data_IF_654027593435
#
_entry.id   IF_654027593435
#
_cell.length_a   1.000
_cell.length_b   1.000
_cell.length_c   1.000
_cell.angle_alpha   90.00
_cell.angle_beta   90.00
_cell.angle_gamma   90.00
#
_symmetry.space_group_name_H-M   'P 1'
#
loop_
_entity.id
_entity.type
_entity.pdbx_description
1 polymer ?
#
# COMPACT_ATOMS: atom_id res chain seq x y z
N UNK A 1 -11.73 19.77 -7.39
CA UNK A 1 -10.97 19.24 -6.52
C UNK A 1 -10.99 17.92 -6.60
N UNK A 2 -11.81 16.95 -6.69
CA UNK A 2 -11.96 15.59 -7.03
C UNK A 2 -10.65 15.05 -8.05
N UNK A 3 -10.79 15.74 -9.21
CA UNK A 3 -10.29 15.44 -10.70
C UNK A 3 -8.83 16.01 -10.57
N UNK A 4 -8.79 16.71 -9.79
CA UNK A 4 -7.56 17.43 -9.46
C UNK A 4 -6.49 16.51 -8.92
N UNK A 5 -6.86 15.91 -7.81
CA UNK A 5 -6.59 14.73 -6.83
C UNK A 5 -6.01 13.41 -7.35
N UNK A 6 -6.90 13.38 -8.34
CA UNK A 6 -6.77 11.99 -9.09
C UNK A 6 -5.62 12.28 -9.97
N UNK A 7 -6.03 13.21 -10.54
CA UNK A 7 -4.97 13.52 -11.99
C UNK A 7 -3.01 13.42 -10.91
N UNK A 8 -2.88 14.27 -10.08
CA UNK A 8 -1.64 14.13 -9.08
C UNK A 8 -1.33 12.89 -8.69
N UNK A 9 -2.19 11.71 -8.38
CA UNK A 9 -2.19 10.55 -7.50
C UNK A 9 -1.58 10.16 -9.22
N UNK A 10 -2.18 9.99 -10.43
CA UNK A 10 -1.74 9.17 -11.37
C UNK A 10 -0.46 9.29 -12.05
N UNK A 11 0.03 11.28 -11.52
CA UNK A 11 1.11 11.36 -12.30
C UNK A 11 2.44 10.83 -10.98
N UNK A 12 1.88 10.51 -9.87
CA UNK A 12 3.06 10.31 -8.71
C UNK A 12 3.03 8.27 -9.27
N UNK A 13 1.81 8.17 -9.17
CA UNK A 13 2.24 6.20 -9.49
C UNK A 13 2.56 6.13 -11.33
N UNK A 14 2.87 7.18 -11.95
CA UNK A 14 3.76 6.87 -13.13
C UNK A 14 5.12 7.86 -13.20
N UNK A 15 5.30 8.21 -11.79
CA UNK A 15 6.84 8.37 -11.40
C UNK A 15 6.85 9.91 -12.36
N UNK A 16 6.05 10.88 -12.58
CA UNK A 16 5.88 12.11 -13.38
C UNK A 16 5.41 13.22 -12.79
N UNK A 17 5.04 13.08 -11.27
CA UNK A 17 4.95 14.16 -10.49
C UNK A 17 6.13 14.84 -10.10
N UNK A 18 6.01 16.33 -10.32
CA UNK A 18 7.56 17.39 -9.45
C UNK A 18 7.50 17.20 -7.99
N UNK A 19 6.53 16.73 -7.13
CA UNK A 19 6.91 16.71 -5.48
C UNK A 19 7.14 15.50 -5.08
N UNK A 20 7.82 14.76 -6.14
CA UNK A 20 7.78 13.55 -5.64
C UNK A 20 9.20 13.14 -4.35
N UNK A 21 10.27 14.05 -4.65
CA UNK A 21 11.05 14.22 -3.57
C UNK A 21 10.28 14.76 -2.15
N UNK A 22 9.42 15.48 -2.07
CA UNK A 22 8.22 16.01 -0.71
C UNK A 22 7.95 14.74 -0.07
N UNK A 23 6.84 14.25 -1.38
CA UNK A 23 6.50 12.25 -0.63
C UNK A 23 6.87 11.40 -0.61
N UNK A 24 8.54 11.42 -0.87
CA UNK A 24 9.76 10.46 0.55
C UNK A 24 10.11 11.28 1.44
N UNK A 25 9.99 12.52 1.69
CA UNK A 25 10.09 13.32 2.88
C UNK A 25 9.11 12.93 4.02
N UNK A 26 8.36 12.98 3.11
CA UNK A 26 6.69 12.97 4.16
C UNK A 26 6.86 11.27 5.00
N UNK A 27 6.77 10.39 3.83
CA UNK A 27 7.25 8.82 3.97
C UNK A 27 7.98 8.57 5.42
N UNK A 28 9.15 9.30 5.14
CA UNK A 28 10.41 9.17 6.08
C UNK A 28 9.97 9.36 7.36
N UNK A 29 9.58 10.98 7.51
CA UNK A 29 8.91 10.94 9.01
C UNK A 29 7.71 10.36 9.02
N UNK A 30 6.85 9.99 8.68
CA UNK A 30 5.70 8.86 8.93
C UNK A 30 6.47 7.35 9.58
N UNK A 31 7.76 6.91 8.96
CA UNK A 31 8.38 6.25 9.10
C UNK A 31 9.14 6.28 10.42
N UNK A 32 9.56 7.41 11.27
CA UNK A 32 10.25 7.42 12.07
C UNK A 32 9.41 7.23 13.19
N UNK A 33 7.93 8.32 12.99
CA UNK A 33 7.48 7.93 13.80
C UNK A 33 6.79 6.60 14.62
N UNK A 34 6.15 6.25 13.32
CA UNK A 34 5.58 4.58 14.02
C UNK A 34 6.74 3.71 14.31
N UNK A 35 7.87 3.61 14.30
CA UNK A 35 8.79 3.28 14.59
C UNK A 35 9.03 3.52 15.94
N UNK A 36 9.14 5.24 16.42
CA UNK A 36 9.22 5.24 17.90
C UNK A 36 8.11 5.04 18.27
N UNK A 37 6.60 4.83 18.13
CA UNK A 37 5.33 4.47 18.41
C UNK A 37 5.43 2.73 18.83
N UNK A 38 5.79 1.61 18.17
CA UNK A 38 6.31 0.33 18.07
C UNK A 38 7.51 -0.12 19.19
N UNK A 39 8.36 0.95 19.14
CA UNK A 39 9.12 0.77 20.12
C UNK A 39 8.82 0.84 21.46
N UNK A 40 8.08 2.05 21.82
CA UNK A 40 7.30 1.90 22.96
C UNK A 40 6.50 1.01 23.35
N UNK A 41 5.45 0.00 22.44
CA UNK A 41 5.42 -0.68 22.76
C UNK A 41 5.87 -2.07 22.81
N UNK A 42 6.94 -2.42 22.61
CA UNK A 42 8.19 -3.59 22.68
C UNK A 42 8.54 -3.99 21.64
N UNK A 43 7.84 -3.47 20.02
CA UNK A 43 7.51 -4.37 18.82
C UNK A 43 8.51 -3.44 18.16
N UNK A 44 9.75 -4.34 17.83
CA UNK A 44 10.48 -4.06 16.52
C UNK A 44 10.26 -4.85 15.14
N UNK A 45 10.45 -4.26 13.89
CA UNK A 45 9.95 -4.63 12.79
C UNK A 45 11.44 -5.05 12.33
N UNK A 46 11.64 -5.90 11.27
CA UNK A 46 13.00 -6.37 10.76
C UNK A 46 12.96 -5.37 9.84
N UNK A 47 11.72 -5.07 8.64
CA UNK A 47 11.89 -4.42 7.38
C UNK A 47 10.29 -4.02 7.41
N UNK A 48 10.19 -2.54 6.60
CA UNK A 48 9.42 -1.59 6.72
C UNK A 48 8.79 -1.60 4.77
N UNK A 49 7.85 -2.24 4.47
CA UNK A 49 7.26 -2.33 3.06
C UNK A 49 6.50 -1.95 3.06
N UNK A 50 6.04 -1.00 1.73
CA UNK A 50 4.78 -0.05 1.04
C UNK A 50 4.01 -0.62 0.17
N UNK A 51 2.77 -0.39 -0.08
CA UNK A 51 2.48 -0.45 -1.20
C UNK A 51 2.89 -0.38 -2.44
N UNK A 52 3.61 1.42 -2.38
CA UNK A 52 4.22 2.28 -3.22
C UNK A 52 5.11 1.58 -4.24
N UNK A 53 5.88 0.93 -3.14
CA UNK A 53 6.93 -0.41 -3.77
C UNK A 53 7.08 -1.19 -5.42
N UNK A 54 5.21 -1.14 -5.03
CA UNK A 54 5.09 -2.08 -6.31
C UNK A 54 3.90 -1.25 -7.22
N UNK A 55 4.73 -1.02 -7.68
CA UNK A 55 4.34 0.01 -9.41
C UNK A 55 3.92 -0.19 -10.23
N UNK A 56 3.76 0.30 -11.61
CA UNK A 56 3.45 -0.20 -13.02
C UNK A 56 4.07 -1.67 -12.93
N UNK A 57 5.49 -0.78 -12.75
CA UNK A 57 6.78 -1.80 -13.54
C UNK A 57 6.81 -2.98 -13.23
N UNK A 58 6.64 -3.69 -11.38
CA UNK A 58 6.89 -4.84 -11.12
C UNK A 58 5.01 -5.17 -11.17
N UNK A 59 3.90 -4.62 -11.15
CA UNK A 59 2.78 -5.36 -11.48
C UNK A 59 3.05 -6.07 -12.73
N UNK A 60 3.51 -5.51 -13.85
CA UNK A 60 3.18 -5.38 -15.39
C UNK A 60 4.12 -7.23 -15.12
N UNK A 61 5.03 -7.45 -14.29
CA UNK A 61 6.36 -8.72 -14.60
C UNK A 61 5.15 -9.93 -13.89
N UNK A 62 4.21 -9.35 -12.80
CA UNK A 62 3.87 -10.34 -12.19
C UNK A 62 2.25 -10.59 -13.44
N UNK A 63 1.73 -9.79 -13.48
CA UNK A 63 0.80 -10.16 -14.94
C UNK A 63 1.69 -10.75 -15.99
N UNK A 64 2.72 -10.79 -16.19
CA UNK A 64 3.33 -11.56 -17.27
C UNK A 64 3.64 -12.92 -16.75
N UNK A 65 4.05 -12.75 -15.60
CA UNK A 65 4.33 -14.31 -14.43
C UNK A 65 2.86 -15.31 -14.84
N UNK A 66 1.92 -14.70 -14.15
CA UNK A 66 0.55 -15.42 -14.08
C UNK A 66 0.00 -15.76 -15.03
N UNK A 67 -0.07 -14.97 -16.54
CA UNK A 67 -0.57 -15.44 -17.84
C UNK A 67 0.57 -16.89 -17.93
N UNK A 68 1.66 -16.74 -17.98
CA UNK A 68 2.78 -17.91 -18.33
C UNK A 68 2.74 -18.88 -17.68
N UNK A 69 1.98 -19.27 -16.31
CA UNK A 69 1.32 -20.51 -15.26
C UNK A 69 0.13 -20.52 -15.93
N UNK A 70 -0.67 -19.67 -16.77
CA UNK A 70 -1.91 -20.37 -16.99
C UNK A 70 -2.61 -19.91 -15.72
N UNK A 71 -2.55 -19.38 -15.17
CA UNK A 71 -3.65 -18.71 -14.36
C UNK A 71 -4.46 -17.16 -14.91
N UNK A 72 -3.61 -16.44 -15.33
CA UNK A 72 -4.26 -15.22 -15.81
C UNK A 72 -5.24 -15.42 -16.86
N UNK A 73 -6.47 -15.20 -16.94
CA UNK A 73 -7.74 -15.00 -18.03
C UNK A 73 -7.91 -13.50 -17.79
N UNK A 74 -8.10 -13.12 -19.41
CA UNK A 74 -8.54 -12.10 -20.22
C UNK A 74 -10.08 -12.00 -19.96
N UNK A 75 -10.85 -11.37 -19.94
CA UNK A 75 -12.49 -11.55 -20.23
C UNK A 75 -12.77 -10.52 -21.20
N UNK A 76 -14.04 -10.86 -21.66
CA UNK A 76 -14.63 -10.19 -23.00
C UNK A 76 -15.16 -8.81 -22.82
N UNK A 77 -14.93 -8.15 -21.35
CA UNK A 77 -15.53 -6.40 -21.33
C UNK A 77 -13.72 -6.39 -20.69
N UNK A 78 -12.84 -6.77 -21.25
CA UNK A 78 -11.08 -5.94 -21.10
C UNK A 78 -10.98 -6.24 -19.41
N UNK A 79 -11.42 -6.57 -18.67
CA UNK A 79 -10.76 -7.29 -17.35
C UNK A 79 -9.99 -8.53 -17.21
N UNK A 80 -8.96 -8.61 -16.17
CA UNK A 80 -8.45 -9.52 -16.15
C UNK A 80 -8.28 -10.27 -14.55
N UNK A 81 -8.72 -11.53 -14.82
CA UNK A 81 -8.95 -12.53 -13.57
C UNK A 81 -7.97 -13.29 -13.41
N UNK A 82 -7.34 -13.85 -12.47
CA UNK A 82 -6.89 -15.04 -11.63
C UNK A 82 -8.13 -16.40 -11.76
N UNK A 83 -7.30 -17.30 -12.11
CA UNK A 83 -8.63 -18.40 -11.52
C UNK A 83 -7.80 -19.25 -10.52
N UNK A 84 -8.66 -19.39 -9.38
CA UNK A 84 -8.07 -19.86 -8.53
C UNK A 84 -9.03 -20.92 -8.09
N UNK A 85 -8.52 -22.18 -7.74
CA UNK A 85 -9.60 -22.99 -7.90
C UNK A 85 -11.08 -23.05 -8.35
N UNK A 86 -12.35 -22.67 -7.75
CA UNK A 86 -13.74 -22.99 -8.30
C UNK A 86 -14.11 -21.42 -8.74
N UNK A 87 -13.08 -20.34 -8.19
CA UNK A 87 -13.34 -18.78 -7.91
C UNK A 87 -12.32 -18.27 -9.35
N UNK A 88 -13.13 -17.06 -9.94
CA UNK A 88 -12.30 -15.98 -10.85
C UNK A 88 -12.36 -15.10 -9.84
N UNK A 89 -11.32 -14.30 -10.09
CA UNK A 89 -11.04 -12.91 -9.24
C UNK A 89 -10.62 -12.09 -10.05
N UNK A 90 -10.79 -10.77 -9.87
CA UNK A 90 -10.42 -9.97 -10.90
C UNK A 90 -9.42 -9.02 -10.28
N UNK A 91 -8.20 -9.00 -10.71
CA UNK A 91 -7.30 -8.37 -10.66
C UNK A 91 -7.00 -7.19 -11.52
N UNK A 92 -7.58 -6.76 -12.57
CA UNK A 92 -7.48 -5.76 -13.41
C UNK A 92 -8.98 -5.12 -13.86
N UNK A 93 -9.25 -3.99 -13.93
CA UNK A 93 -10.65 -3.27 -14.14
C UNK A 93 -10.37 -3.35 -15.65
N UNK A 94 -11.77 -3.06 -15.98
CA UNK A 94 -12.00 -3.28 -17.43
C UNK A 94 -11.19 -1.94 -18.05
N UNK A 95 -11.42 -0.53 -17.00
CA UNK A 95 -10.09 0.47 -17.80
C UNK A 95 -8.63 0.07 -17.75
N UNK A 96 -8.38 -1.01 -17.33
CA UNK A 96 -6.89 -1.33 -17.16
C UNK A 96 -5.55 -0.68 -16.18
N UNK A 97 -7.14 -0.61 -14.91
CA UNK A 97 -6.27 -0.11 -13.72
C UNK A 97 -6.22 -1.17 -12.78
N UNK A 98 -4.79 -1.68 -12.20
CA UNK A 98 -4.73 -2.48 -11.29
C UNK A 98 -5.19 -2.39 -10.05
N UNK A 99 -6.42 -3.42 -9.45
CA UNK A 99 -6.97 -3.82 -8.40
C UNK A 99 -5.37 -3.75 -6.90
N UNK A 100 -6.31 -3.64 -5.63
CA UNK A 100 -5.53 -3.92 -4.72
C UNK A 100 -5.02 -5.33 -4.38
N UNK A 101 -5.45 -5.86 -4.80
CA UNK A 101 -4.93 -7.56 -5.35
C UNK A 101 -4.01 -7.29 -5.86
N UNK A 102 -3.91 -7.17 -6.99
CA UNK A 102 -2.54 -7.34 -7.71
C UNK A 102 -1.17 -6.54 -7.08
N UNK A 103 -1.58 -5.75 -6.61
CA UNK A 103 -0.86 -5.20 -5.70
C UNK A 103 -0.24 -6.39 -4.54
N UNK A 104 -1.04 -6.67 -3.34
CA UNK A 104 -0.89 -7.67 -2.33
C UNK A 104 0.04 -9.20 -3.38
N UNK A 105 -0.43 -9.78 -4.81
CA UNK A 105 -0.10 -10.61 -5.36
C UNK A 105 1.88 -10.03 -5.72
N UNK A 106 1.37 -9.35 -5.92
CA UNK A 106 3.02 -8.60 -6.53
C UNK A 106 3.97 -8.90 -5.12
N UNK A 107 3.31 -8.12 -4.14
CA UNK A 107 4.21 -8.66 -2.47
C UNK A 107 4.68 -9.55 -2.51
N UNK A 108 3.70 -10.72 -2.17
CA UNK A 108 3.84 -11.60 -1.82
C UNK A 108 4.97 -12.51 -3.00
N UNK A 109 4.87 -12.36 -3.89
CA UNK A 109 6.01 -12.99 -4.98
C UNK A 109 7.54 -12.11 -4.91
N UNK A 110 7.41 -11.08 -4.57
CA UNK A 110 8.56 -10.65 -4.15
C UNK A 110 8.92 -11.10 -2.85
N UNK A 111 8.37 -11.45 -1.88
CA UNK A 111 8.75 -11.78 -0.16
C UNK A 111 8.90 -12.95 -0.84
N UNK A 112 8.67 -13.59 -1.36
CA UNK A 112 8.91 -15.52 -1.74
C UNK A 112 10.31 -15.91 -1.82
N UNK A 113 10.14 -14.90 -3.29
CA UNK A 113 11.49 -14.88 -4.12
C UNK A 113 12.98 -14.53 -3.30
N UNK A 114 12.94 -13.48 -2.03
CA UNK A 114 13.46 -12.86 -1.25
C UNK A 114 13.61 -13.59 -0.18
N UNK A 115 12.80 -14.41 0.82
CA UNK A 115 12.94 -15.09 2.00
C UNK A 115 13.04 -16.50 1.78
N UNK A 116 12.06 -17.14 0.64
CA UNK A 116 11.32 -18.66 0.48
C UNK A 116 10.87 -18.94 1.93
N UNK A 117 10.12 -18.57 2.47
CA UNK A 117 9.71 -18.73 3.93
C UNK A 117 8.48 -19.79 3.00
N UNK A 118 8.35 -20.51 4.48
CA UNK A 118 7.46 -21.52 4.47
C UNK A 118 5.94 -21.62 4.97
N UNK A 119 5.94 -20.60 5.70
CA UNK A 119 4.83 -19.89 6.12
C UNK A 119 4.20 -18.64 6.02
N UNK A 120 3.94 -17.74 5.61
CA UNK A 120 3.41 -16.13 5.68
C UNK A 120 2.49 -15.41 6.15
N UNK A 121 2.30 -15.21 7.44
CA UNK A 121 0.97 -14.84 8.13
C UNK A 121 0.57 -13.19 8.07
N UNK A 122 -0.86 -12.67 7.68
CA UNK A 122 -1.41 -11.92 7.40
C UNK A 122 -1.69 -11.02 9.15
N UNK A 123 -1.40 -10.03 9.31
CA UNK A 123 -1.94 -10.03 10.34
C UNK A 123 -3.08 -8.55 10.40
N UNK A 124 -4.18 -8.60 9.62
CA UNK A 124 -5.35 -7.45 9.02
C UNK A 124 -6.44 -7.56 10.18
N UNK A 125 -6.90 -6.43 9.77
CA UNK A 125 -8.58 -6.35 10.62
C UNK A 125 -9.27 -7.11 9.62
N UNK A 126 -10.21 -7.40 10.82
CA UNK A 126 -11.48 -8.72 10.21
C UNK A 126 -12.31 -8.25 8.84
N UNK A 127 -12.80 -6.95 8.38
CA UNK A 127 -13.15 -6.27 7.58
C UNK A 127 -12.52 -7.02 6.20
N UNK A 128 -11.57 -7.20 6.35
CA UNK A 128 -10.66 -7.52 4.98
C UNK A 128 -10.33 -8.76 4.56
N UNK A 129 -11.47 -9.87 5.58
CA UNK A 129 -11.89 -10.87 5.78
C UNK A 129 -11.65 -12.16 3.63
N UNK A 130 -12.74 -11.57 3.41
CA UNK A 130 -13.04 -11.91 1.83
C UNK A 130 -12.05 -11.51 1.20
N UNK A 131 -11.11 -10.17 1.28
CA UNK A 131 -9.90 -9.85 0.28
C UNK A 131 -8.93 -11.33 0.55
N UNK A 132 -8.27 -11.69 1.70
CA UNK A 132 -7.79 -12.09 2.05
C UNK A 132 -8.03 -13.76 1.72
N UNK A 133 -9.35 -14.01 2.09
CA UNK A 133 -9.94 -15.49 1.48
C UNK A 133 -9.75 -15.41 -0.21
N UNK A 134 -9.92 -14.38 -0.79
CA UNK A 134 -9.95 -14.35 -2.05
C UNK A 134 -7.97 -14.76 -2.72
N UNK A 135 -7.27 -14.49 -1.66
CA UNK A 135 -5.57 -14.99 -2.49
C UNK A 135 -5.55 -16.57 -2.11
N UNK A 136 -6.40 -17.30 -1.09
CA UNK A 136 -6.11 -18.84 -1.12
C UNK A 136 -4.95 -18.84 -1.03
N UNK A 137 -3.31 -18.76 -0.43
CA UNK A 137 -2.34 -19.48 -0.67
C UNK A 137 -2.40 -19.66 1.22
N UNK A 138 -1.50 -21.00 1.20
CA UNK A 138 -1.73 -21.98 2.29
C UNK A 138 -1.44 -21.11 3.41
N UNK A 139 -2.56 -20.25 4.05
CA UNK A 139 -2.20 -19.10 5.32
C UNK A 139 -3.03 -19.49 6.61
N UNK A 140 -2.49 -19.34 7.34
CA UNK A 140 -3.32 -19.27 8.68
C UNK A 140 -3.23 -17.86 9.13
N UNK A 141 -4.07 -16.98 8.85
CA UNK A 141 -4.61 -15.96 8.85
C UNK A 141 -5.08 -15.72 10.29
N UNK A 142 -3.92 -14.92 10.80
CA UNK A 142 -4.13 -14.56 12.65
C UNK A 142 -5.33 -13.46 12.60
N UNK A 143 -6.01 -13.49 13.12
CA UNK A 143 -6.66 -12.19 13.87
C UNK A 143 -6.19 -11.08 14.44
N UNK A 144 -5.48 -10.45 14.30
CA UNK A 144 -5.37 -9.04 15.53
C UNK A 144 -6.22 -7.91 15.61
N UNK A 145 -7.31 -7.43 16.02
CA UNK A 145 -7.90 -6.05 16.15
C UNK A 145 -7.20 -5.14 16.41
N UNK A 146 -6.62 -4.36 15.56
CA UNK A 146 -6.19 -3.06 15.83
C UNK A 146 -6.31 -2.78 15.00
N UNK A 147 -7.69 -2.00 14.32
CA UNK A 147 -7.93 -1.33 13.19
C UNK A 147 -7.27 -0.36 12.44
N UNK A 148 -6.96 -0.65 11.27
CA UNK A 148 -5.87 0.39 10.28
C UNK A 148 -6.46 1.88 10.81
N UNK A 149 -7.80 2.02 10.85
CA UNK A 149 -8.10 3.42 11.05
C UNK A 149 -7.79 3.85 12.24
N UNK A 150 -7.53 3.35 13.03
CA UNK A 150 -7.14 3.60 14.35
C UNK A 150 -5.57 4.77 14.10
N UNK A 151 -4.63 3.49 13.32
CA UNK A 151 -3.24 4.07 12.79
C UNK A 151 -3.12 4.87 11.89
N UNK A 152 -4.58 5.13 10.62
CA UNK A 152 -4.58 6.54 10.03
C UNK A 152 -4.93 7.11 10.94
N UNK A 153 -6.20 7.41 11.63
CA UNK A 153 -6.46 8.84 11.71
C UNK A 153 -5.48 9.46 13.12
N UNK A 154 -4.49 8.65 13.75
CA UNK A 154 -3.54 8.99 14.42
C UNK A 154 -1.88 9.75 13.53
N UNK A 155 -2.35 9.04 12.31
CA UNK A 155 -1.10 9.60 11.70
C UNK A 155 -1.98 11.11 11.06
N UNK A 156 -2.89 11.37 10.43
CA UNK A 156 -3.95 12.22 9.98
C UNK A 156 -3.50 13.34 10.76
N UNK A 157 -3.84 13.07 12.23
CA UNK A 157 -3.77 14.23 13.10
C UNK A 157 -2.12 14.61 13.75
N UNK A 158 -0.90 13.71 13.95
CA UNK A 158 0.02 13.94 14.10
C UNK A 158 0.50 14.84 12.78
N UNK A 159 -0.37 14.66 11.07
CA UNK A 159 0.83 15.32 10.40
C UNK A 159 -0.56 16.90 10.10
N UNK A 160 -1.47 16.77 10.63
CA UNK A 160 -2.25 18.47 10.92
C UNK A 160 -1.73 19.01 11.68
N UNK A 161 -1.56 18.26 13.21
CA UNK A 161 -0.89 19.32 14.46
C UNK A 161 0.67 19.72 13.95
N UNK A 162 1.37 18.69 12.93
CA UNK A 162 2.76 19.43 12.99
C UNK A 162 2.63 20.61 11.35
N UNK A 163 1.87 20.34 10.51
CA UNK A 163 1.49 21.68 10.11
C UNK A 163 0.59 22.94 10.76
N UNK A 164 -0.24 22.51 11.71
CA UNK A 164 -0.16 23.65 12.55
C UNK A 164 0.95 24.08 12.87
N UNK A 165 1.99 23.54 13.83
CA UNK A 165 2.84 23.93 14.63
C UNK A 165 3.74 24.98 13.60
N UNK A 166 4.28 24.36 12.23
CA UNK A 166 4.59 24.88 11.04
C UNK A 166 4.33 26.21 11.36
N UNK A 167 2.92 26.30 10.73
CA UNK A 167 2.74 27.64 10.63
C UNK A 167 2.68 28.50 11.35
N UNK A 168 2.32 28.18 12.89
CA UNK A 168 2.32 28.97 14.06
C UNK A 168 3.79 29.64 14.09
N UNK A 169 5.09 28.43 13.68
CA UNK A 169 6.77 28.62 13.49
C UNK A 169 7.00 30.52 12.90
N UNK A 170 6.27 29.80 11.80
CA UNK A 170 6.13 30.83 10.33
C UNK A 170 5.85 31.87 10.55
N UNK A 171 4.37 32.02 11.56
CA UNK A 171 3.95 33.60 12.28
C UNK A 171 4.71 34.09 12.84
N UNK A 172 5.46 33.42 13.96
CA UNK A 172 6.23 33.97 15.29
C UNK A 172 7.57 34.47 14.25
N UNK A 173 8.08 34.34 13.21
CA UNK A 173 9.32 34.74 12.65
C UNK A 173 8.83 36.28 12.06
N UNK A 174 7.74 35.61 11.15
CA UNK A 174 7.69 37.12 10.85
C UNK A 174 6.45 38.54 11.31
N UNK A 175 6.77 37.98 12.80
CA UNK A 175 6.07 38.87 13.73
C UNK A 175 7.29 39.58 14.56
N UNK A 176 8.52 38.67 14.71
CA UNK A 176 9.84 39.19 14.93
C UNK A 176 11.01 39.39 14.63
N UNK A 177 10.17 39.87 12.82
CA UNK A 177 11.24 40.16 12.12
C UNK A 177 10.72 41.36 10.90
N UNK A 178 9.13 41.99 11.95
CA UNK A 178 8.99 42.66 11.17
C UNK A 178 8.69 44.06 12.22
#
# INVERSE_FOLDING_TARGET
MHEHAMNIFARMENGTADDLDQWQEYRAYTVKELEELYRRLGVYFTSYEWESQYGVNKIAHVLETLKQRGLLIDQTDGRKVVQLQQRKIPIVKSDGSGMYLLRDIAALMDRYNRFEFHKCIYVVENGQNDHFASLSINEEIMYVSIGMGIIIAILICIALCYIARENCKNKREYYITA
#
